data_IF_229273869135
#
_entry.id   IF_229273869135
#
_cell.length_a   1.000
_cell.length_b   1.000
_cell.length_c   1.000
_cell.angle_alpha   90.00
_cell.angle_beta   90.00
_cell.angle_gamma   90.00
#
_symmetry.space_group_name_H-M   'P 1'
#
loop_
_entity.id
_entity.type
_entity.pdbx_description
1 polymer ?
#
# COMPACT_ATOMS: atom_id res chain seq x y z
N UNK A 1 51.06 15.20 -36.38
CA UNK A 1 50.83 14.91 -34.78
C UNK A 1 49.75 15.74 -33.65
N UNK A 2 49.58 16.95 -34.30
CA UNK A 2 48.39 17.75 -33.72
C UNK A 2 46.80 16.80 -33.31
N UNK A 3 46.83 16.12 -34.71
CA UNK A 3 45.49 14.96 -34.99
C UNK A 3 45.27 13.80 -34.33
N UNK A 4 46.94 12.97 -33.44
CA UNK A 4 46.77 11.69 -33.09
C UNK A 4 46.56 12.50 -31.41
N UNK A 5 47.26 13.59 -31.31
CA UNK A 5 47.04 14.03 -29.62
C UNK A 5 45.56 14.45 -29.42
N UNK A 6 44.97 14.99 -30.19
CA UNK A 6 43.19 15.44 -30.03
C UNK A 6 42.60 13.95 -29.95
N UNK A 7 42.85 13.09 -30.75
CA UNK A 7 41.87 11.75 -30.76
C UNK A 7 42.02 10.66 -29.57
N UNK A 8 43.87 11.08 -29.18
CA UNK A 8 43.88 10.30 -27.76
C UNK A 8 43.26 11.11 -26.48
N UNK A 9 43.50 12.41 -25.98
CA UNK A 9 42.84 13.08 -25.33
C UNK A 9 41.25 13.17 -25.39
N UNK A 10 40.73 12.92 -26.53
CA UNK A 10 38.80 12.39 -26.21
C UNK A 10 38.87 10.69 -25.58
N UNK A 11 39.89 10.22 -26.39
CA UNK A 11 39.58 8.52 -25.81
C UNK A 11 39.94 8.58 -24.13
N UNK A 12 40.96 9.20 -23.89
CA UNK A 12 41.29 8.92 -22.75
C UNK A 12 40.08 10.26 -22.01
N UNK A 13 39.72 11.14 -22.37
CA UNK A 13 38.17 11.37 -21.14
C UNK A 13 37.24 10.41 -21.33
N UNK A 14 36.78 9.92 -22.66
CA UNK A 14 35.65 8.85 -22.64
C UNK A 14 35.95 7.68 -21.41
N UNK A 15 37.54 7.25 -21.56
CA UNK A 15 38.16 6.40 -20.72
C UNK A 15 38.04 6.73 -18.97
N UNK A 16 38.39 8.27 -18.77
CA UNK A 16 37.81 8.36 -17.17
C UNK A 16 36.72 8.67 -16.71
N UNK A 17 35.49 8.97 -18.06
CA UNK A 17 34.19 9.17 -17.72
C UNK A 17 33.66 7.72 -17.53
N UNK A 18 34.05 6.67 -18.47
CA UNK A 18 34.00 5.55 -18.09
C UNK A 18 34.17 4.97 -16.96
N UNK A 19 35.51 5.24 -16.47
CA UNK A 19 36.48 4.52 -14.57
C UNK A 19 35.31 5.30 -14.07
N UNK A 20 34.98 6.62 -13.98
CA UNK A 20 34.36 7.26 -13.12
C UNK A 20 32.59 6.72 -12.84
N UNK A 21 32.15 6.12 -13.98
CA UNK A 21 30.81 5.13 -13.83
C UNK A 21 30.97 3.92 -13.31
N UNK A 22 32.27 3.41 -13.29
CA UNK A 22 32.13 2.00 -12.20
C UNK A 22 32.65 2.37 -11.07
N UNK A 23 33.14 3.61 -10.50
CA UNK A 23 33.27 3.60 -9.25
C UNK A 23 31.92 4.33 -8.32
N UNK A 24 31.26 4.24 -8.67
CA UNK A 24 29.98 4.78 -8.15
C UNK A 24 29.59 3.73 -7.00
N UNK A 25 29.96 3.99 -6.17
CA UNK A 25 29.71 3.06 -5.02
C UNK A 25 28.15 2.53 -5.16
N UNK A 26 27.26 1.49 -5.47
CA UNK A 26 26.14 0.90 -5.39
C UNK A 26 25.93 1.37 -3.74
N UNK A 27 25.29 2.30 -3.80
CA UNK A 27 24.69 3.02 -2.39
C UNK A 27 24.12 1.25 -1.99
N UNK A 28 25.14 0.31 -1.07
CA UNK A 28 23.87 -0.82 -0.25
C UNK A 28 22.91 -0.68 0.08
N UNK A 29 21.70 -1.25 -0.37
CA UNK A 29 20.57 -0.83 0.29
C UNK A 29 20.28 -1.09 1.40
N UNK A 30 20.23 -0.57 2.98
CA UNK A 30 19.83 -1.01 3.73
C UNK A 30 18.93 -2.26 4.05
N UNK A 31 19.13 -3.23 4.10
CA UNK A 31 18.44 -4.49 5.08
C UNK A 31 17.10 -4.38 5.43
N UNK A 32 15.91 -4.92 4.87
CA UNK A 32 14.63 -4.35 6.08
C UNK A 32 14.79 -4.88 7.17
N UNK A 33 15.33 -5.81 7.46
CA UNK A 33 15.14 -6.04 9.03
C UNK A 33 16.09 -4.70 9.91
N UNK A 34 17.12 -3.35 9.33
CA UNK A 34 17.86 -3.29 10.23
C UNK A 34 16.74 -1.55 9.69
N UNK A 35 16.21 -1.68 8.33
CA UNK A 35 14.73 -0.69 8.62
C UNK A 35 13.74 -0.42 9.40
N UNK A 36 13.50 -2.15 9.50
CA UNK A 36 12.44 -2.32 10.39
C UNK A 36 12.83 -1.74 11.87
N UNK A 37 14.06 -2.16 12.18
CA UNK A 37 15.07 -1.56 13.39
C UNK A 37 14.94 -0.26 13.77
N UNK A 38 14.91 0.55 12.85
CA UNK A 38 15.16 2.00 12.78
C UNK A 38 13.83 2.45 12.87
N UNK A 39 13.10 1.95 12.17
CA UNK A 39 11.47 2.42 12.06
C UNK A 39 10.61 1.96 13.59
N UNK A 40 10.85 1.32 14.26
CA UNK A 40 10.59 0.52 15.59
C UNK A 40 10.99 1.96 16.37
N UNK A 41 11.92 2.44 16.71
CA UNK A 41 12.54 3.97 17.45
C UNK A 41 11.36 5.40 16.92
N UNK A 42 10.52 5.12 16.37
CA UNK A 42 9.57 5.64 16.27
C UNK A 42 7.75 5.52 16.34
N UNK A 43 7.98 4.31 16.67
CA UNK A 43 6.89 3.87 17.22
C UNK A 43 6.57 3.67 18.52
N UNK A 44 5.43 3.84 19.19
CA UNK A 44 4.69 4.09 20.25
C UNK A 44 3.65 3.22 20.73
N UNK A 45 3.54 2.66 22.16
CA UNK A 45 2.51 2.09 22.61
C UNK A 45 1.79 2.97 23.40
N UNK A 46 0.03 3.37 22.68
CA UNK A 46 -0.43 3.91 23.22
C UNK A 46 -1.32 3.53 24.83
N UNK A 47 -1.62 3.87 25.64
CA UNK A 47 -3.05 3.73 26.56
C UNK A 47 -3.65 4.73 26.63
N UNK A 48 -5.17 4.12 26.68
CA UNK A 48 -6.49 5.57 26.72
C UNK A 48 -7.38 4.98 27.09
N UNK A 49 -7.73 6.05 27.98
CA UNK A 49 -8.91 5.71 29.37
C UNK A 49 -10.17 6.96 28.49
N UNK A 50 -11.11 6.00 28.44
CA UNK A 50 -12.47 7.20 28.37
C UNK A 50 -13.26 6.87 29.95
N UNK A 51 -13.58 8.21 30.18
CA UNK A 51 -14.05 8.47 31.75
C UNK A 51 -15.74 8.63 31.35
N UNK A 52 -16.65 8.53 32.58
CA UNK A 52 -17.97 9.09 32.08
C UNK A 52 -17.97 10.03 33.16
N UNK A 53 -19.08 10.95 32.59
CA UNK A 53 -19.26 12.29 33.00
C UNK A 53 -18.88 12.60 34.83
N UNK A 54 -18.88 11.51 35.56
CA UNK A 54 -19.00 11.62 37.09
C UNK A 54 -17.33 11.68 37.34
N UNK A 55 -16.74 11.25 36.28
CA UNK A 55 -15.02 11.38 36.32
C UNK A 55 -14.71 9.73 36.54
N UNK A 56 -15.61 8.79 36.40
CA UNK A 56 -15.17 7.48 36.62
C UNK A 56 -14.48 6.57 35.23
N UNK A 57 -13.28 6.01 35.50
CA UNK A 57 -12.62 5.60 34.18
C UNK A 57 -14.09 4.62 33.81
N UNK A 58 -14.23 4.27 32.69
CA UNK A 58 -15.13 3.74 31.91
C UNK A 58 -15.02 2.86 31.05
N UNK A 59 -14.00 2.62 30.30
CA UNK A 59 -13.30 2.03 29.42
C UNK A 59 -11.91 2.30 29.36
N UNK A 60 -11.06 0.99 28.96
CA UNK A 60 -9.54 1.54 28.33
C UNK A 60 -9.31 0.88 27.19
N UNK A 61 -8.27 0.89 26.41
CA UNK A 61 -8.08 0.77 25.11
C UNK A 61 -6.67 1.32 24.81
N UNK A 62 -5.75 -0.11 23.97
CA UNK A 62 -4.36 -0.17 23.67
C UNK A 62 -4.43 0.03 22.20
N UNK A 63 -3.46 0.66 21.95
CA UNK A 63 -3.33 1.45 20.18
C UNK A 63 -1.79 1.60 20.21
N UNK A 64 -1.63 1.84 18.68
CA UNK A 64 -0.25 2.45 18.37
C UNK A 64 -0.52 3.89 18.11
N UNK A 65 0.85 4.67 17.76
CA UNK A 65 1.40 6.03 16.65
C UNK A 65 2.54 5.83 16.79
N UNK A 66 2.83 6.60 16.12
CA UNK A 66 4.20 7.40 15.96
C UNK A 66 4.41 8.64 15.73
N UNK A 67 5.70 8.76 15.88
CA UNK A 67 6.16 10.15 16.24
C UNK A 67 6.50 10.79 14.88
N UNK A 68 6.22 12.42 14.62
CA UNK A 68 6.10 13.62 13.87
C UNK A 68 7.27 14.62 14.51
N UNK A 69 7.57 15.02 13.48
CA UNK A 69 8.94 16.03 13.42
C UNK A 69 9.80 15.84 12.51
N UNK A 70 10.40 17.05 12.57
CA UNK A 70 12.01 17.26 11.81
C UNK A 70 12.93 16.29 12.32
N UNK A 71 14.01 15.94 11.33
CA UNK A 71 15.31 15.01 11.56
C UNK A 71 16.02 15.42 12.55
N UNK A 72 16.26 14.59 13.39
CA UNK A 72 17.39 14.87 14.84
C UNK A 72 16.33 15.80 15.59
N UNK A 73 15.02 16.04 15.69
CA UNK A 73 14.74 16.66 16.39
C UNK A 73 13.69 15.94 17.61
N UNK A 74 13.74 16.16 18.85
CA UNK A 74 12.89 15.16 19.92
C UNK A 74 11.78 15.17 19.78
N UNK A 75 10.84 14.22 19.07
CA UNK A 75 9.10 14.69 18.92
C UNK A 75 8.25 15.11 20.41
N UNK A 76 7.71 16.30 19.86
CA UNK A 76 6.77 16.36 20.90
C UNK A 76 5.01 15.63 20.12
N UNK A 77 5.30 15.93 18.95
CA UNK A 77 3.32 14.96 18.31
C UNK A 77 3.81 13.97 17.45
N UNK A 78 2.40 12.90 18.21
CA UNK A 78 2.17 11.87 17.54
C UNK A 78 0.96 11.50 16.76
N UNK A 79 0.80 10.61 15.74
CA UNK A 79 0.24 10.12 15.05
C UNK A 79 -0.80 9.11 15.77
N UNK A 80 -2.06 8.89 15.59
CA UNK A 80 -2.99 8.16 15.69
C UNK A 80 -4.15 8.02 15.44
N UNK A 81 -4.68 6.50 15.50
CA UNK A 81 -6.74 6.95 14.63
C UNK A 81 -7.45 7.59 15.67
N UNK A 82 -8.88 7.93 15.00
CA UNK A 82 -9.68 8.76 15.70
C UNK A 82 -10.07 7.58 16.57
N UNK A 83 -10.69 6.37 16.28
CA UNK A 83 -11.19 5.39 16.88
C UNK A 83 -10.09 5.24 18.46
N UNK A 84 -8.89 5.02 18.10
CA UNK A 84 -7.67 4.95 19.66
C UNK A 84 -8.05 6.18 20.41
N UNK A 85 -7.61 7.35 19.96
CA UNK A 85 -8.01 8.46 20.36
C UNK A 85 -9.07 9.08 21.27
N UNK A 86 -10.50 8.36 20.68
CA UNK A 86 -11.39 8.65 20.85
C UNK A 86 -11.94 7.35 22.11
N UNK A 87 -11.03 6.69 22.71
CA UNK A 87 -11.31 5.26 23.20
C UNK A 87 -12.66 4.43 22.25
N UNK A 88 -12.75 4.60 21.35
CA UNK A 88 -14.35 3.83 20.86
C UNK A 88 -14.70 2.87 21.34
N UNK A 89 -15.61 2.51 21.29
CA UNK A 89 -16.29 1.23 22.07
C UNK A 89 -16.78 0.66 20.47
N UNK A 90 -16.78 -0.33 19.73
CA UNK A 90 -17.31 -0.46 18.30
C UNK A 90 -18.57 -1.53 18.96
N UNK A 91 -18.45 -2.23 19.90
CA UNK A 91 -19.88 -2.94 20.90
C UNK A 91 -21.14 -2.40 20.41
N UNK A 92 -20.68 -0.69 21.19
CA UNK A 92 -22.27 0.27 21.59
C UNK A 92 -22.07 1.14 20.49
N UNK A 93 -21.10 1.37 19.46
CA UNK A 93 -20.93 2.71 18.49
C UNK A 93 -21.14 3.79 19.18
N UNK A 94 -20.07 3.74 20.43
CA UNK A 94 -20.16 4.84 21.62
C UNK A 94 -18.24 5.41 21.04
N UNK A 95 -18.15 6.91 21.20
CA UNK A 95 -16.86 7.21 21.32
C UNK A 95 -16.74 8.33 22.40
N UNK A 96 -16.21 8.15 23.25
CA UNK A 96 -15.77 9.60 23.92
C UNK A 96 -15.59 10.53 23.41
N UNK A 97 -16.33 11.99 24.00
CA UNK A 97 -15.61 13.19 23.13
C UNK A 97 -13.94 13.40 24.26
N UNK A 98 -13.48 14.56 23.70
CA UNK A 98 -11.81 14.67 23.77
C UNK A 98 -11.62 15.43 25.12
N UNK A 99 -12.89 15.99 25.79
CA UNK A 99 -12.80 16.01 27.41
C UNK A 99 -12.98 14.79 28.57
N UNK A 100 -13.46 13.68 27.75
CA UNK A 100 -13.63 12.47 29.07
C UNK A 100 -12.73 11.72 28.52
N UNK A 101 -11.28 11.70 27.76
CA UNK A 101 -10.48 10.66 26.99
C UNK A 101 -9.12 11.63 27.88
N UNK A 102 -8.41 10.46 28.40
CA UNK A 102 -6.72 10.68 28.68
C UNK A 102 -5.84 9.55 28.20
N UNK A 103 -4.68 9.98 27.46
CA UNK A 103 -4.04 9.09 26.60
C UNK A 103 -2.73 9.13 26.90
N UNK A 104 -1.83 8.00 26.98
CA UNK A 104 -0.56 8.38 27.73
C UNK A 104 0.08 7.37 26.63
N UNK A 105 1.43 8.00 26.39
CA UNK A 105 2.66 6.81 25.62
C UNK A 105 3.02 6.28 26.68
N UNK A 106 3.41 4.86 26.66
CA UNK A 106 4.51 4.30 27.44
C UNK A 106 5.51 4.00 27.04
N UNK A 107 6.44 4.26 28.36
CA UNK A 107 7.61 4.32 27.92
C UNK A 107 8.50 3.22 28.25
N UNK A 108 7.62 2.81 29.63
CA UNK A 108 8.09 0.92 29.94
C UNK A 108 6.81 0.50 30.39
N UNK A 109 7.23 -1.16 30.81
CA UNK A 109 6.32 -1.61 30.65
C UNK A 109 5.38 -1.63 31.82
N UNK A 110 3.81 -1.34 31.57
CA UNK A 110 2.81 -1.15 32.54
C UNK A 110 1.95 -2.35 32.18
N UNK A 111 1.55 -3.24 33.83
CA UNK A 111 0.84 -3.98 33.46
C UNK A 111 -0.82 -3.26 33.69
N UNK A 112 -1.60 -3.41 32.93
CA UNK A 112 -3.10 -2.96 33.50
C UNK A 112 -3.76 -4.41 34.30
N UNK A 113 -4.08 -4.09 35.45
CA UNK A 113 -4.93 -5.49 36.03
C UNK A 113 -5.97 -4.65 36.45
N UNK A 114 -6.73 -3.61 36.45
CA UNK A 114 -8.00 -2.65 36.31
C UNK A 114 -7.64 -1.52 35.35
N UNK A 115 -9.05 -1.28 34.81
CA UNK A 115 -8.92 0.13 33.91
C UNK A 115 -8.67 0.92 35.21
N UNK A 116 -9.09 1.34 35.96
CA UNK A 116 -8.59 2.67 36.91
C UNK A 116 -6.76 2.58 37.42
N UNK A 117 -6.14 1.53 37.16
CA UNK A 117 -4.94 1.70 37.22
C UNK A 117 -4.31 2.78 36.40
N UNK A 118 -4.17 4.23 36.53
CA UNK A 118 -3.38 4.91 35.42
C UNK A 118 -2.19 5.16 35.61
N UNK A 119 -1.16 5.53 34.43
CA UNK A 119 -0.07 5.27 34.03
C UNK A 119 0.84 6.16 34.89
N UNK A 120 2.13 6.18 35.58
CA UNK A 120 2.68 6.98 36.44
C UNK A 120 3.73 7.88 35.04
N UNK A 121 3.66 8.96 35.72
CA UNK A 121 4.49 10.05 34.92
C UNK A 121 6.30 9.36 34.86
N UNK A 122 6.57 8.32 36.04
CA UNK A 122 8.04 7.64 35.56
C UNK A 122 7.61 6.39 34.53
N UNK A 123 6.36 6.03 34.07
CA UNK A 123 6.48 5.21 32.76
C UNK A 123 5.63 5.30 31.76
N UNK A 124 5.27 6.81 31.44
CA UNK A 124 4.16 7.19 30.46
C UNK A 124 5.04 8.34 30.57
N UNK A 125 4.25 9.33 29.46
CA UNK A 125 4.40 10.56 28.74
C UNK A 125 2.54 10.80 28.40
N UNK A 126 1.79 11.50 29.33
CA UNK A 126 0.37 12.09 29.17
C UNK A 126 0.58 13.16 27.75
N UNK A 127 -0.50 12.66 26.84
CA UNK A 127 -0.85 13.71 25.81
C UNK A 127 -2.35 14.25 25.69
N UNK A 128 -2.47 15.42 24.91
CA UNK A 128 -3.55 15.80 24.36
C UNK A 128 -4.12 15.67 22.92
N UNK A 129 -4.96 15.64 22.98
CA UNK A 129 -5.46 15.51 21.06
C UNK A 129 -5.70 16.89 20.85
N UNK A 130 -4.89 17.45 20.12
CA UNK A 130 -4.65 18.62 19.50
C UNK A 130 -5.56 18.85 17.82
N UNK A 131 -5.66 17.49 17.47
CA UNK A 131 -6.39 17.53 16.10
C UNK A 131 -6.92 16.30 15.94
N UNK A 132 -8.23 16.15 15.73
CA UNK A 132 -9.14 14.81 15.32
C UNK A 132 -9.84 14.90 14.24
N UNK A 133 -9.94 14.26 13.52
CA UNK A 133 -10.95 14.08 12.46
C UNK A 133 -12.81 14.17 13.14
N UNK A 134 -13.32 15.30 12.98
CA UNK A 134 -14.76 15.49 13.46
C UNK A 134 -15.89 14.24 12.88
N UNK A 135 -16.29 13.75 12.01
CA UNK A 135 -17.10 12.98 12.12
C UNK A 135 -15.83 11.48 12.27
N UNK A 136 -14.95 11.27 12.49
CA UNK A 136 -14.26 9.98 12.93
C UNK A 136 -13.41 9.43 11.37
N UNK A 137 -13.86 10.38 10.53
CA UNK A 137 -13.09 9.84 8.77
C UNK A 137 -12.70 11.24 8.50
N UNK A 138 -11.64 10.84 8.29
CA UNK A 138 -10.50 10.03 7.87
C UNK A 138 -10.14 9.59 9.06
N UNK A 139 -9.73 8.42 10.11
CA UNK A 139 -9.76 7.58 10.77
C UNK A 139 -8.32 7.91 11.32
N UNK A 140 -7.81 9.64 12.08
CA UNK A 140 -6.63 9.77 12.28
C UNK A 140 -7.38 10.90 13.69
N UNK A 141 -5.85 11.01 14.67
CA UNK A 141 -5.53 11.75 15.39
C UNK A 141 -4.30 12.28 15.34
N UNK A 142 -4.38 13.84 15.66
CA UNK A 142 -2.78 14.19 16.27
C UNK A 142 -2.73 14.85 17.50
N UNK A 143 -1.77 13.51 18.31
CA UNK A 143 -1.39 14.83 19.93
C UNK A 143 -0.24 14.51 20.18
N UNK A 144 -0.52 15.95 20.94
CA UNK A 144 0.95 16.62 21.84
C UNK A 144 1.03 15.91 22.96
N UNK A 145 2.58 15.34 22.91
CA UNK A 145 2.71 15.22 24.66
C UNK A 145 3.19 16.42 25.28
N UNK A 146 3.00 15.92 26.81
CA UNK A 146 3.23 17.07 27.84
C UNK A 146 4.44 17.33 27.67
N UNK A 147 5.54 16.56 26.95
CA UNK A 147 7.10 17.07 27.24
C UNK A 147 7.63 16.47 25.93
N UNK A 148 8.74 16.86 25.63
CA UNK A 148 9.74 15.95 24.65
C UNK A 148 9.67 14.85 24.76
N UNK A 149 9.43 14.19 23.77
CA UNK A 149 9.85 12.31 24.39
C UNK A 149 11.07 11.61 23.65
N UNK A 150 11.70 12.21 24.38
CA UNK A 150 13.70 11.56 24.28
C UNK A 150 13.84 10.22 23.86
N UNK A 151 12.92 9.24 23.94
CA UNK A 151 12.90 7.89 23.78
C UNK A 151 12.34 7.49 22.10
N UNK A 152 12.24 8.44 21.72
CA UNK A 152 11.35 7.99 20.44
C UNK A 152 12.46 9.54 19.24
N UNK A 153 12.08 9.02 17.89
CA UNK A 153 12.43 9.39 16.25
C UNK A 153 11.65 9.63 15.92
N UNK A 154 11.25 10.73 15.13
CA UNK A 154 10.19 10.88 14.14
C UNK A 154 10.29 10.32 13.21
N UNK A 155 9.49 9.72 12.48
CA UNK A 155 9.55 8.70 11.04
C UNK A 155 9.61 9.97 9.87
N UNK A 156 10.23 9.66 8.71
CA UNK A 156 9.54 10.21 7.52
C UNK A 156 8.09 9.77 7.14
N UNK A 157 7.69 10.83 6.41
CA UNK A 157 6.28 10.31 5.84
C UNK A 157 6.90 10.40 4.26
N UNK A 158 6.37 9.62 3.63
CA UNK A 158 5.65 9.45 2.18
C UNK A 158 4.58 9.54 1.67
N UNK A 159 4.47 9.88 0.52
CA UNK A 159 2.76 9.91 -0.26
C UNK A 159 2.64 8.71 -0.53
N UNK A 160 1.30 8.41 0.06
CA UNK A 160 0.64 7.03 -0.11
C UNK A 160 0.24 7.23 -1.74
N UNK A 161 -0.23 8.42 -2.67
CA UNK A 161 -0.41 8.11 -3.85
C UNK A 161 1.11 7.74 -4.82
N UNK A 162 2.05 8.10 -4.07
CA UNK A 162 3.19 7.48 -4.93
C UNK A 162 3.27 6.37 -4.70
N UNK A 163 2.70 5.43 -3.43
CA UNK A 163 2.78 3.68 -3.74
C UNK A 163 2.75 3.28 -4.96
N UNK A 164 2.91 1.82 -5.45
CA UNK A 164 2.63 1.41 -6.36
C UNK A 164 1.95 -0.11 -5.61
N UNK A 165 0.99 -0.78 -6.30
CA UNK A 165 0.67 -1.96 -5.90
C UNK A 165 2.07 -3.08 -6.03
N UNK A 166 2.30 -4.04 -5.61
CA UNK A 166 2.83 -5.06 -5.40
C UNK A 166 4.45 -4.16 -4.34
N UNK A 167 4.43 -3.14 -4.17
CA UNK A 167 5.54 -2.80 -3.38
C UNK A 167 5.07 -3.33 -2.05
N UNK A 168 6.92 -3.72 -1.47
CA UNK A 168 6.83 -4.45 -0.40
C UNK A 168 6.96 -3.28 1.21
N UNK A 169 5.71 -3.41 2.12
CA UNK A 169 4.79 -3.05 3.07
C UNK A 169 5.33 -3.26 3.86
N UNK A 170 5.62 -3.03 5.13
CA UNK A 170 5.76 -3.54 7.19
C UNK A 170 4.48 -2.64 7.78
N UNK A 171 4.01 -3.65 8.32
CA UNK A 171 2.91 -2.64 9.39
C UNK A 171 3.55 -2.59 10.39
N UNK A 172 3.63 -1.76 11.32
CA UNK A 172 4.14 -1.72 13.08
C UNK A 172 3.02 -1.50 13.49
N UNK A 173 3.18 -1.85 14.87
CA UNK A 173 2.45 -1.72 15.76
C UNK A 173 2.59 -2.57 17.10
N UNK A 174 1.67 -2.67 18.18
CA UNK A 174 1.97 -3.10 19.42
C UNK A 174 0.34 -3.74 19.31
N UNK A 175 0.01 -5.11 19.24
CA UNK A 175 -0.99 -5.83 18.90
C UNK A 175 -1.48 -6.10 20.49
N UNK A 176 -2.89 -5.78 20.93
CA UNK A 176 -2.99 -6.37 22.41
C UNK A 176 -3.12 -7.78 23.05
N UNK A 177 -3.18 -8.88 21.62
CA UNK A 177 -3.29 -9.99 21.91
C UNK A 177 -1.99 -10.72 22.41
N UNK A 178 -1.02 -9.95 21.20
CA UNK A 178 0.51 -10.70 21.55
C UNK A 178 1.12 -10.11 23.08
N UNK A 179 0.03 -9.01 23.54
CA UNK A 179 0.45 -8.76 25.01
C UNK A 179 -0.17 -9.53 25.62
N UNK A 180 -1.39 -10.59 25.51
CA UNK A 180 -1.84 -11.35 26.11
C UNK A 180 -1.26 -12.60 26.35
N UNK A 181 -0.22 -13.01 25.22
CA UNK A 181 0.29 -14.21 25.51
C UNK A 181 1.74 -13.93 25.60
N UNK A 182 2.15 -12.65 26.57
CA UNK A 182 3.74 -12.32 26.97
C UNK A 182 3.49 -11.94 28.07
N UNK A 183 4.64 -12.73 29.02
CA UNK A 183 4.79 -12.81 30.43
C UNK A 183 5.46 -11.16 30.94
N UNK A 184 5.79 -10.55 29.81
CA UNK A 184 6.64 -8.94 29.75
C UNK A 184 6.01 -8.44 28.64
N UNK A 185 5.42 -7.16 28.72
CA UNK A 185 4.65 -6.41 27.98
C UNK A 185 5.61 -5.10 28.01
N UNK A 186 6.19 -5.19 26.90
CA UNK A 186 7.56 -3.37 26.72
C UNK A 186 6.45 -2.87 26.14
N UNK A 187 6.97 -1.55 26.59
CA UNK A 187 6.70 -0.46 25.15
C UNK A 187 7.62 -0.52 23.87
N UNK A 188 9.00 -1.34 23.86
CA UNK A 188 9.53 -1.91 22.74
C UNK A 188 8.98 -3.18 22.01
N UNK A 189 7.96 -3.61 22.65
CA UNK A 189 7.57 -4.63 21.93
C UNK A 189 6.88 -4.53 20.75
N UNK A 190 7.46 -3.89 19.97
CA UNK A 190 6.55 -3.39 18.52
C UNK A 190 6.50 -4.25 17.48
N UNK A 191 5.26 -5.00 17.01
CA UNK A 191 5.81 -6.01 16.68
C UNK A 191 5.79 -5.76 14.41
N UNK A 192 6.10 -6.63 14.06
CA UNK A 192 6.17 -5.89 12.15
C UNK A 192 5.80 -6.71 11.42
N UNK A 193 5.07 -6.86 11.20
CA UNK A 193 4.08 -7.72 10.20
C UNK A 193 4.59 -7.57 8.25
N UNK A 194 4.91 -7.88 7.91
CA UNK A 194 5.41 -7.85 6.32
C UNK A 194 4.27 -8.02 5.31
N UNK A 195 4.28 -7.58 4.36
CA UNK A 195 3.28 -7.54 3.16
C UNK A 195 3.56 -6.93 1.69
N UNK A 196 2.67 -6.60 0.91
CA UNK A 196 2.39 -6.23 -0.30
C UNK A 196 1.46 -5.18 -0.69
N UNK A 197 1.22 -4.22 -1.19
CA UNK A 197 0.15 -3.59 -1.56
C UNK A 197 -0.40 -4.08 -2.73
N UNK A 198 -1.81 -4.26 -1.76
CA UNK A 198 -2.88 -4.93 -2.80
C UNK A 198 -3.60 -4.20 -3.87
N UNK A 199 -3.65 -3.27 -3.60
CA UNK A 199 -4.30 -1.56 -4.72
C UNK A 199 -4.71 -0.28 -3.69
N UNK A 200 -4.80 0.32 -4.10
CA UNK A 200 -5.64 1.75 -3.94
C UNK A 200 -6.42 1.84 -4.22
N UNK A 201 -7.87 1.89 -2.82
CA UNK A 201 -9.12 2.09 -3.03
C UNK A 201 -9.77 3.49 -2.26
N UNK A 202 -10.94 3.32 -2.72
CA UNK A 202 -12.17 4.20 -1.93
C UNK A 202 -12.66 3.53 -0.74
N UNK A 203 -13.12 3.68 0.44
CA UNK A 203 -13.87 2.95 1.22
C UNK A 203 -15.19 3.54 1.84
N UNK A 204 -15.83 3.51 1.29
CA UNK A 204 -17.19 3.91 1.12
C UNK A 204 -18.20 4.00 2.66
N UNK A 205 -17.98 2.67 3.38
CA UNK A 205 -17.70 2.53 4.76
C UNK A 205 -17.65 3.33 5.63
N UNK A 206 -16.12 3.97 5.43
CA UNK A 206 -15.37 5.04 5.99
C UNK A 206 -15.60 6.47 5.81
N UNK A 207 -16.35 6.87 5.35
CA UNK A 207 -16.92 8.41 5.01
C UNK A 207 -15.75 8.56 3.41
N UNK A 208 -15.80 7.54 2.53
CA UNK A 208 -15.26 7.63 0.95
C UNK A 208 -13.37 8.15 1.52
N UNK A 209 -12.99 7.48 2.75
CA UNK A 209 -11.45 7.62 2.81
C UNK A 209 -10.79 6.75 1.63
N UNK A 210 -9.64 7.25 1.20
CA UNK A 210 -9.05 7.03 0.37
C UNK A 210 -7.54 5.94 1.63
N UNK A 211 -7.54 4.62 1.06
CA UNK A 211 -6.69 3.46 1.43
C UNK A 211 -6.06 2.82 0.47
N UNK A 212 -4.94 2.54 1.29
CA UNK A 212 -4.09 1.24 0.87
C UNK A 212 -4.45 -0.09 1.54
N UNK A 213 -4.87 -0.51 0.63
CA UNK A 213 -5.05 -2.36 0.45
C UNK A 213 -3.86 -3.18 0.83
N UNK A 214 -3.84 -3.87 1.57
CA UNK A 214 -2.10 -4.92 1.81
C UNK A 214 -2.53 -5.88 2.48
N UNK A 215 -1.70 -6.66 2.47
CA UNK A 215 -1.63 -8.05 2.85
C UNK A 215 -0.99 -8.50 4.48
N UNK A 216 -0.70 -7.75 4.84
CA UNK A 216 0.11 -7.67 5.88
C UNK A 216 -0.76 -7.37 6.89
N UNK A 217 -0.53 -8.52 8.33
CA UNK A 217 -1.71 -8.76 9.01
C UNK A 217 -2.02 -7.72 9.76
N UNK A 218 -2.70 -7.24 10.45
CA UNK A 218 -2.57 -6.63 11.47
C UNK A 218 -4.36 -7.35 12.87
N UNK A 219 -3.90 -6.73 13.55
CA UNK A 219 -4.96 -6.89 14.86
C UNK A 219 -5.14 -5.78 15.59
N UNK A 220 -5.87 -5.90 16.30
CA UNK A 220 -6.23 -5.07 17.94
C UNK A 220 -4.99 -4.61 18.39
N UNK A 221 -4.55 -3.30 18.42
CA UNK A 221 -3.56 -2.73 18.80
C UNK A 221 -2.29 -2.48 17.99
N UNK A 222 -2.64 -2.64 16.44
CA UNK A 222 -2.15 -2.30 15.66
C UNK A 222 -2.52 -1.05 15.18
N UNK A 223 -3.88 -0.57 15.46
CA UNK A 223 -4.44 0.28 14.99
C UNK A 223 -3.90 1.86 15.48
N UNK A 224 -3.80 2.81 14.70
CA UNK A 224 -2.83 3.88 14.78
C UNK A 224 -1.23 3.70 14.72
N UNK A 225 -0.72 2.53 14.60
CA UNK A 225 1.01 2.62 13.96
C UNK A 225 0.96 2.79 12.60
N UNK A 226 2.02 2.71 11.91
CA UNK A 226 2.48 3.56 10.74
C UNK A 226 2.67 2.12 9.98
N UNK A 227 1.97 2.18 8.54
CA UNK A 227 2.87 1.56 7.55
C UNK A 227 3.73 1.72 6.86
N UNK A 228 4.97 1.34 6.57
CA UNK A 228 6.10 1.74 6.10
C UNK A 228 6.65 0.83 4.54
N UNK A 229 7.21 1.63 4.09
CA UNK A 229 7.45 0.77 3.20
C UNK A 229 9.04 0.47 3.27
N UNK A 230 9.75 -0.04 2.33
CA UNK A 230 11.47 -1.08 2.24
C UNK A 230 12.10 0.47 2.54
N UNK A 231 12.17 1.28 2.81
CA UNK A 231 13.20 2.49 3.07
C UNK A 231 12.72 2.92 4.77
N UNK A 232 11.61 2.45 5.32
CA UNK A 232 10.98 3.09 6.38
C UNK A 232 10.44 4.33 6.35
N UNK A 233 9.89 5.04 5.25
CA UNK A 233 9.14 6.19 5.03
C UNK A 233 7.34 5.73 5.37
N UNK A 234 6.57 5.96 5.90
CA UNK A 234 5.19 5.72 6.96
C UNK A 234 4.61 6.39 5.34
N UNK A 235 3.92 5.30 4.89
CA UNK A 235 3.28 5.26 3.51
C UNK A 235 1.69 5.26 3.84
N UNK A 236 1.12 5.32 5.34
CA UNK A 236 -0.31 4.80 5.74
C UNK A 236 -0.30 4.73 7.31
N UNK A 237 -1.83 5.22 7.45
CA UNK A 237 -1.74 4.60 8.87
C UNK A 237 -2.83 3.71 9.45
N UNK A 238 -2.45 2.59 9.64
CA UNK A 238 -2.89 1.06 9.66
C UNK A 238 -4.20 1.37 10.83
N UNK A 239 -5.22 0.98 10.11
CA UNK A 239 -6.71 1.53 10.79
C UNK A 239 -7.66 0.28 10.64
N UNK A 240 -7.80 -0.53 9.99
CA UNK A 240 -8.77 -1.91 9.90
C UNK A 240 -8.14 -3.15 9.46
N UNK A 241 -9.01 -4.14 9.58
CA UNK A 241 -8.47 -5.72 9.06
C UNK A 241 -9.51 -6.00 8.24
N UNK A 242 -9.80 -6.46 7.41
CA UNK A 242 -10.73 -6.77 6.14
C UNK A 242 -10.64 -8.28 6.43
N UNK A 243 -11.26 -9.16 7.41
CA UNK A 243 -12.24 -10.33 6.69
C UNK A 243 -10.85 -10.91 5.95
N UNK A 244 -9.95 -12.31 7.05
CA UNK A 244 -9.20 -13.10 7.24
C UNK A 244 -7.86 -12.58 6.39
N UNK A 245 -7.74 -12.18 5.41
CA UNK A 245 -6.59 -11.83 4.26
C UNK A 245 -6.11 -9.68 3.99
N UNK A 246 -6.91 -9.28 4.24
CA UNK A 246 -6.83 -7.88 4.07
C UNK A 246 -6.21 -6.71 4.99
N UNK A 247 -5.83 -6.23 4.93
CA UNK A 247 -5.47 -4.84 6.22
C UNK A 247 -5.64 -3.57 4.60
N UNK A 248 -6.54 -2.44 6.27
CA UNK A 248 -6.09 -1.08 5.24
C UNK A 248 -5.27 -0.31 6.29
N UNK A 249 -4.71 0.49 5.54
CA UNK A 249 -4.17 2.18 5.95
C UNK A 249 -4.94 3.02 5.41
N UNK A 250 -4.85 4.02 6.23
CA UNK A 250 -5.86 5.17 5.16
C UNK A 250 -4.28 6.49 5.10
N UNK A 251 -4.50 6.72 3.64
CA UNK A 251 -3.54 7.69 3.03
C UNK A 251 -2.98 8.46 3.86
N UNK A 252 -1.75 8.77 3.77
CA UNK A 252 -0.70 9.40 4.66
C UNK A 252 -0.95 10.78 4.82
N UNK A 253 -1.61 11.29 3.42
CA UNK A 253 -1.68 13.14 2.77
C UNK A 253 -2.70 13.39 3.89
N UNK A 254 -3.54 12.51 4.82
CA UNK A 254 -4.55 12.86 5.58
C UNK A 254 -3.89 13.70 6.85
N UNK A 255 -2.86 13.18 7.28
CA UNK A 255 -2.14 13.49 8.55
C UNK A 255 -1.50 14.11 7.82
N UNK A 256 -0.53 14.35 6.70
CA UNK A 256 0.36 15.43 6.52
C UNK A 256 -0.28 16.99 6.09
N UNK A 257 -1.84 16.79 5.65
CA UNK A 257 -2.51 17.83 5.29
C UNK A 257 -3.05 18.42 6.66
N UNK A 258 -3.44 17.49 7.87
CA UNK A 258 -3.77 18.28 8.84
C UNK A 258 -2.35 19.01 9.74
N UNK A 259 -1.29 18.10 9.81
CA UNK A 259 0.22 19.04 10.17
C UNK A 259 0.45 20.31 9.66
N UNK A 260 0.24 20.09 8.22
CA UNK A 260 0.74 21.46 7.68
C UNK A 260 -0.20 22.42 8.19
N UNK A 261 -1.85 22.52 7.97
CA UNK A 261 -2.92 23.04 8.67
C UNK A 261 -2.35 23.50 10.28
N UNK A 262 -1.66 23.31 10.60
CA UNK A 262 -1.38 23.07 12.25
C UNK A 262 -0.02 24.43 12.26
N UNK A 263 1.27 24.14 11.22
CA UNK A 263 2.25 24.46 11.26
C UNK A 263 3.17 23.40 11.67
N UNK A 264 2.52 21.78 11.77
CA UNK A 264 4.03 20.99 12.41
C UNK A 264 4.48 20.97 11.39
N UNK A 265 5.82 21.24 11.57
CA UNK A 265 7.18 20.25 10.41
C UNK A 265 7.24 19.17 10.91
N UNK A 266 7.20 18.34 9.54
CA UNK A 266 7.60 16.59 9.99
C UNK A 266 8.91 16.36 8.88
N UNK A 267 9.13 15.06 8.77
CA UNK A 267 10.39 15.13 8.18
C UNK A 267 9.84 14.21 6.95
N UNK A 268 9.68 14.82 5.54
CA UNK A 268 9.13 13.94 3.87
C UNK A 268 9.94 13.31 3.95
N UNK A 269 9.70 12.27 3.40
CA UNK A 269 10.73 10.88 2.79
C UNK A 269 11.99 11.72 1.27
N UNK A 270 12.88 11.61 1.44
CA UNK A 270 13.51 12.87 0.12
C UNK A 270 13.03 11.81 -0.97
N UNK A 271 12.76 12.26 -2.00
CA UNK A 271 12.75 12.21 -3.33
C UNK A 271 14.11 11.29 -3.63
N UNK A 272 15.06 10.71 -3.14
CA UNK A 272 16.31 10.02 -3.54
C UNK A 272 16.20 9.69 -5.33
N UNK A 273 16.43 11.38 -5.48
CA UNK A 273 16.62 11.11 -7.22
C UNK A 273 18.25 10.37 -6.41
N UNK A 274 17.66 9.17 -7.21
CA UNK A 274 18.82 7.92 -7.41
C UNK A 274 20.01 8.92 -7.68
N UNK A 275 21.14 8.73 -7.34
CA UNK A 275 22.91 9.16 -8.02
C UNK A 275 22.75 8.26 -8.70
N UNK A 276 21.90 6.95 -9.53
CA UNK A 276 21.63 6.70 -11.01
C UNK A 276 20.84 7.49 -11.33
N UNK A 277 20.22 7.92 -11.32
CA UNK A 277 19.00 9.18 -12.17
C UNK A 277 20.20 9.97 -12.60
N UNK A 278 20.54 10.71 -11.75
CA UNK A 278 21.58 12.28 -11.93
C UNK A 278 22.28 11.51 -12.84
N UNK A 279 23.15 10.56 -12.43
CA UNK A 279 24.44 9.77 -13.72
C UNK A 279 23.60 9.73 -14.82
N UNK A 280 22.62 8.95 -15.06
CA UNK A 280 21.81 8.27 -16.31
C UNK A 280 21.50 10.11 -16.71
N UNK A 281 21.37 11.53 -16.20
CA UNK A 281 20.80 11.99 -17.08
C UNK A 281 22.13 13.10 -17.43
N UNK A 282 23.02 12.91 -16.57
CA UNK A 282 24.64 13.68 -16.78
C UNK A 282 24.93 12.43 -17.81
N UNK A 283 24.94 11.17 -18.57
CA UNK A 283 25.30 10.51 -19.57
C UNK A 283 24.47 11.27 -20.90
N UNK A 284 23.16 11.32 -20.16
CA UNK A 284 22.17 11.37 -21.82
C UNK A 284 22.57 13.26 -22.13
N UNK A 285 22.92 14.09 -21.58
CA UNK A 285 23.35 15.44 -21.69
C UNK A 285 25.08 15.38 -21.94
N UNK A 286 25.80 14.39 -21.59
CA UNK A 286 26.82 14.44 -22.44
C UNK A 286 26.67 13.31 -24.09
N UNK A 287 25.90 12.44 -23.98
CA UNK A 287 25.80 11.95 -25.43
C UNK A 287 24.70 13.01 -26.32
N UNK A 288 23.98 14.07 -25.64
CA UNK A 288 23.42 15.08 -26.60
C UNK A 288 24.87 15.80 -27.41
N UNK A 289 25.49 16.13 -26.28
CA UNK A 289 26.61 17.03 -26.51
C UNK A 289 27.76 16.41 -27.56
N UNK A 290 28.05 15.49 -27.19
CA UNK A 290 28.91 14.94 -28.25
C UNK A 290 28.37 14.41 -29.94
N UNK A 291 26.87 13.63 -29.73
CA UNK A 291 25.89 14.02 -31.12
C UNK A 291 26.07 15.39 -31.42
N UNK A 292 25.85 16.46 -31.06
CA UNK A 292 25.53 17.51 -31.43
C UNK A 292 27.14 18.64 -31.96
N UNK A 293 28.10 18.17 -31.60
CA UNK A 293 29.74 18.21 -31.96
C UNK A 293 30.00 17.43 -32.99
N UNK A 294 29.16 16.72 -33.30
CA UNK A 294 29.66 15.47 -34.52
C UNK A 294 28.88 16.34 -35.56
N UNK A 295 27.65 16.43 -35.56
CA UNK A 295 26.76 17.30 -36.39
C UNK A 295 27.15 18.26 -36.55
N UNK A 296 27.84 19.42 -36.27
CA UNK A 296 28.13 20.63 -36.48
C UNK A 296 29.62 20.18 -37.07
N UNK A 297 30.40 19.49 -36.88
CA UNK A 297 31.36 19.29 -37.42
C UNK A 297 31.49 18.65 -38.85
N UNK A 298 30.29 17.64 -39.10
CA UNK A 298 30.25 17.02 -40.32
C UNK A 298 29.44 18.12 -41.15
N UNK A 299 28.94 19.16 -40.72
CA UNK A 299 28.66 20.28 -41.85
C UNK A 299 30.01 21.01 -42.70
N UNK A 300 30.65 20.96 -41.84
CA UNK A 300 32.03 21.57 -42.53
C UNK A 300 32.49 20.59 -43.58
N UNK A 301 31.91 19.17 -43.52
CA UNK A 301 32.46 18.41 -44.95
C UNK A 301 31.35 18.13 -46.10
N UNK A 302 30.02 18.67 -45.85
CA UNK A 302 29.41 18.67 -46.84
C UNK A 302 29.14 19.24 -48.20
N UNK A 303 30.18 20.17 -48.85
CA UNK A 303 30.63 21.51 -49.48
C UNK A 303 30.75 20.96 -50.59
N UNK A 304 31.33 19.48 -50.97
CA UNK A 304 32.01 18.75 -51.87
C UNK A 304 31.88 17.71 -52.61
N UNK A 305 30.36 17.49 -53.06
CA UNK A 305 29.87 16.73 -54.15
C UNK A 305 28.63 16.88 -54.92
N UNK A 306 28.52 17.27 -56.17
CA UNK A 306 26.90 16.80 -56.72
C UNK A 306 26.15 16.28 -56.34
N UNK A 307 24.97 16.19 -56.70
CA UNK A 307 23.46 14.96 -56.46
C UNK A 307 23.37 14.75 -57.72
N UNK A 308 23.63 13.36 -57.54
CA UNK A 308 23.12 12.13 -58.39
C UNK A 308 21.95 11.33 -58.14
N UNK A 309 20.95 11.91 -58.79
CA UNK A 309 19.66 11.18 -58.17
C UNK A 309 19.21 9.73 -57.92
N UNK A 310 18.38 9.16 -57.11
CA UNK A 310 18.54 7.80 -57.08
C UNK A 310 16.77 8.04 -56.72
N UNK A 311 15.98 7.59 -57.36
CA UNK A 311 14.51 7.27 -57.48
C UNK A 311 14.05 5.92 -56.04
N UNK A 312 13.00 6.73 -55.18
CA UNK A 312 12.80 5.49 -54.21
C UNK A 312 11.65 4.39 -55.16
N UNK A 313 12.05 2.76 -54.53
CA UNK A 313 11.64 1.80 -55.10
C UNK A 313 10.57 1.71 -53.50
N UNK A 314 9.41 1.57 -53.94
CA UNK A 314 7.94 1.77 -53.13
C UNK A 314 8.11 0.30 -52.98
N UNK A 315 8.03 -0.78 -51.27
CA UNK A 315 7.61 -1.95 -51.56
C UNK A 315 6.28 -1.86 -50.35
N UNK A 316 5.49 -2.41 -50.73
CA UNK A 316 4.34 -2.44 -49.39
C UNK A 316 4.18 -3.14 -48.55
N UNK A 317 3.78 -1.93 -47.71
CA UNK A 317 4.33 -2.86 -45.99
C UNK A 317 2.39 -2.71 -45.62
N UNK A 318 2.39 -3.99 -44.68
CA UNK A 318 1.40 -4.30 -44.38
C UNK A 318 1.54 -3.92 -42.52
N UNK A 319 0.59 -3.09 -42.40
CA UNK A 319 1.11 -2.63 -40.50
C UNK A 319 0.30 -4.05 -39.77
N UNK A 320 0.93 -4.37 -38.99
CA UNK A 320 0.76 -5.60 -37.93
C UNK A 320 0.26 -4.75 -36.84
N UNK A 321 -0.79 -4.73 -36.29
CA UNK A 321 -1.35 -3.77 -35.41
C UNK A 321 -0.57 -4.77 -33.86
N UNK A 322 -0.75 -3.85 -32.69
CA UNK A 322 0.46 -3.64 -31.71
C UNK A 322 -0.81 -4.77 -31.21
N UNK A 323 -0.48 -5.82 -30.61
CA UNK A 323 -0.99 -6.78 -30.09
C UNK A 323 -1.12 -6.09 -28.43
N UNK A 324 -2.56 -5.40 -27.67
CA UNK A 324 -2.67 -5.52 -26.24
C UNK A 324 -2.63 -7.13 -25.96
N UNK A 325 -1.71 -7.44 -25.29
CA UNK A 325 -1.55 -8.41 -24.69
C UNK A 325 -2.75 -8.47 -23.41
N UNK A 326 -4.06 -8.70 -23.51
CA UNK A 326 -4.74 -9.46 -22.54
C UNK A 326 -4.66 -10.81 -21.94
N UNK A 327 -4.79 -10.47 -20.53
CA UNK A 327 -4.27 -12.50 -19.71
C UNK A 327 -6.15 -12.86 -20.56
N UNK A 328 -5.71 -14.41 -21.36
CA UNK A 328 -7.25 -14.74 -21.71
C UNK A 328 -7.37 -15.60 -20.69
N UNK A 329 -8.81 -15.44 -19.97
CA UNK A 329 -8.81 -16.25 -19.07
C UNK A 329 -10.14 -17.29 -19.65
N UNK A 330 -9.59 -18.64 -19.12
CA UNK A 330 -10.31 -19.56 -19.29
C UNK A 330 -10.90 -20.44 -18.22
N UNK A 331 -12.03 -21.05 -17.95
CA UNK A 331 -12.97 -21.35 -17.47
C UNK A 331 -12.94 -23.27 -17.96
N UNK A 332 -12.45 -23.96 -16.80
CA UNK A 332 -12.56 -26.18 -16.85
C UNK A 332 -13.93 -26.12 -16.06
N UNK A 333 -14.83 -26.71 -17.08
CA UNK A 333 -16.28 -27.60 -16.78
C UNK A 333 -15.90 -28.47 -15.82
N UNK A 334 -17.08 -29.04 -15.75
CA UNK A 334 -17.21 -30.37 -14.60
C UNK A 334 -16.77 -31.43 -15.54
N UNK A 335 -17.24 -31.32 -17.13
CA UNK A 335 -16.90 -32.43 -18.22
C UNK A 335 -15.91 -32.40 -18.63
N UNK A 336 -14.69 -31.74 -18.13
CA UNK A 336 -13.43 -31.17 -18.59
C UNK A 336 -13.21 -30.10 -19.39
N UNK A 337 -14.27 -29.55 -20.39
CA UNK A 337 -14.01 -28.85 -21.18
C UNK A 337 -13.64 -27.25 -20.78
N UNK A 338 -12.69 -27.23 -21.49
CA UNK A 338 -12.02 -25.49 -21.34
C UNK A 338 -12.61 -24.88 -22.03
N UNK A 339 -13.34 -23.31 -21.64
CA UNK A 339 -14.04 -22.61 -22.33
C UNK A 339 -13.46 -20.90 -22.15
N UNK A 340 -12.39 -20.68 -22.82
CA UNK A 340 -12.14 -19.17 -23.24
C UNK A 340 -13.30 -18.37 -22.34
N UNK A 341 -13.17 -17.50 -22.30
CA UNK A 341 -13.09 -16.15 -21.02
C UNK A 341 -13.25 -14.78 -21.60
N UNK A 342 -13.90 -14.22 -22.73
CA UNK A 342 -13.92 -13.26 -23.75
C UNK A 342 -13.57 -11.98 -22.78
N UNK A 343 -13.25 -10.99 -23.17
CA UNK A 343 -13.34 -9.54 -22.03
C UNK A 343 -14.57 -9.26 -22.39
N UNK A 344 -15.28 -8.34 -21.21
CA UNK A 344 -16.48 -8.18 -20.46
C UNK A 344 -17.45 -9.19 -20.15
N UNK A 345 -18.51 -9.02 -20.29
CA UNK A 345 -19.71 -10.14 -19.59
C UNK A 345 -20.27 -11.26 -20.48
N UNK A 346 -19.94 -12.42 -19.64
CA UNK A 346 -20.20 -13.65 -19.66
C UNK A 346 -21.26 -14.72 -19.21
N UNK A 347 -22.68 -14.72 -19.74
CA UNK A 347 -23.29 -15.93 -18.81
C UNK A 347 -23.06 -17.20 -18.84
N UNK A 348 -23.16 -17.35 -17.61
CA UNK A 348 -23.29 -19.06 -17.21
C UNK A 348 -24.44 -19.33 -16.61
N UNK A 349 -25.00 -20.48 -17.18
CA UNK A 349 -26.11 -21.26 -16.85
C UNK A 349 -26.47 -22.84 -17.91
N UNK A 350 -27.89 -22.82 -17.68
CA UNK A 350 -28.47 -24.21 -18.81
C UNK A 350 -29.00 -23.20 -20.25
N UNK A 351 -29.41 -22.28 -20.38
CA UNK A 351 -29.66 -21.37 -21.63
C UNK A 351 -29.17 -21.65 -22.55
N UNK A 352 -29.82 -22.04 -23.58
CA UNK A 352 -28.94 -21.95 -24.77
C UNK A 352 -27.84 -20.41 -25.05
N UNK A 353 -28.44 -19.29 -24.70
CA UNK A 353 -28.18 -18.14 -24.79
C UNK A 353 -26.83 -17.89 -23.99
N UNK A 354 -26.22 -18.85 -23.02
CA UNK A 354 -25.20 -18.35 -22.14
C UNK A 354 -24.01 -18.84 -23.10
N UNK A 355 -23.02 -18.07 -22.93
CA UNK A 355 -21.34 -18.41 -23.55
C UNK A 355 -21.29 -19.63 -22.70
N UNK A 356 -20.95 -19.61 -21.43
CA UNK A 356 -20.55 -20.74 -20.40
C UNK A 356 -22.09 -21.47 -20.21
N UNK A 357 -21.97 -22.97 -21.14
CA UNK A 357 -23.15 -23.33 -20.94
C UNK A 357 -23.15 -25.02 -20.55
N UNK A 358 -23.55 -24.93 -19.08
CA UNK A 358 -23.88 -26.19 -18.44
C UNK A 358 -24.47 -27.23 -19.26
N UNK A 359 -24.87 -28.79 -18.69
CA UNK A 359 -25.72 -29.43 -19.82
C UNK A 359 -27.12 -29.39 -19.39
N UNK A 360 -27.95 -29.53 -19.64
CA UNK A 360 -29.79 -29.51 -19.35
C UNK A 360 -29.57 -30.54 -18.35
N UNK A 361 -28.88 -31.78 -17.82
CA UNK A 361 -29.14 -32.46 -17.23
C UNK A 361 -28.53 -32.00 -15.51
N UNK A 362 -28.03 -30.87 -15.69
CA UNK A 362 -27.46 -29.94 -14.92
C UNK A 362 -28.76 -29.66 -13.84
N UNK A 363 -29.63 -29.95 -13.26
CA UNK A 363 -31.26 -29.71 -12.93
C UNK A 363 -30.86 -28.50 -11.94
N UNK A 364 -29.80 -28.87 -10.80
CA UNK A 364 -29.54 -27.65 -9.96
C UNK A 364 -28.91 -26.25 -10.44
N UNK A 365 -28.80 -26.09 -11.51
CA UNK A 365 -28.05 -25.48 -11.99
C UNK A 365 -29.59 -24.06 -13.58
N UNK A 366 -29.47 -23.00 -12.36
CA UNK A 366 -31.13 -22.03 -13.27
C UNK A 366 -30.38 -21.93 -14.68
N UNK A 367 -31.34 -21.36 -15.70
CA UNK A 367 -31.24 -21.26 -17.04
C UNK A 367 -30.24 -20.23 -17.36
N UNK A 368 -30.21 -18.87 -16.29
CA UNK A 368 -28.75 -18.20 -16.21
C UNK A 368 -28.74 -18.18 -14.96
N UNK A 369 -27.16 -18.35 -14.30
CA UNK A 369 -27.34 -18.96 -13.07
C UNK A 369 -26.59 -17.71 -12.39
N UNK A 370 -24.98 -17.52 -13.09
CA UNK A 370 -24.32 -16.50 -12.95
C UNK A 370 -23.96 -15.72 -14.13
N UNK A 371 -23.37 -14.58 -13.73
CA UNK A 371 -22.15 -13.77 -14.51
C UNK A 371 -20.83 -13.70 -14.07
N UNK A 372 -20.19 -14.23 -15.36
CA UNK A 372 -18.65 -13.81 -15.51
C UNK A 372 -18.41 -12.89 -16.06
N UNK A 373 -17.17 -11.50 -15.61
CA UNK A 373 -17.07 -10.27 -16.18
C UNK A 373 -15.10 -10.29 -15.94
N UNK A 374 -14.74 -10.74 -17.18
CA UNK A 374 -13.35 -10.67 -17.57
C UNK A 374 -12.97 -9.05 -17.86
N UNK A 375 -12.25 -8.39 -16.69
CA UNK A 375 -11.90 -6.75 -17.31
C UNK A 375 -10.40 -6.94 -17.51
N UNK A 376 -9.82 -7.72 -17.77
CA UNK A 376 -8.22 -8.18 -18.08
C UNK A 376 -7.38 -8.60 -17.19
N UNK A 377 -7.55 -7.87 -16.13
CA UNK A 377 -6.76 -8.26 -14.97
C UNK A 377 -7.71 -9.26 -13.87
N UNK A 378 -8.77 -9.36 -13.43
CA UNK A 378 -9.58 -10.09 -13.08
C UNK A 378 -11.18 -10.59 -13.53
N UNK A 379 -11.82 -12.01 -13.15
CA UNK A 379 -12.79 -12.64 -13.48
C UNK A 379 -13.84 -12.21 -12.24
N UNK A 380 -14.45 -11.16 -12.78
CA UNK A 380 -15.76 -11.37 -11.77
C UNK A 380 -16.63 -11.93 -11.68
N UNK A 381 -17.35 -12.97 -10.54
CA UNK A 381 -18.21 -13.73 -10.50
C UNK A 381 -19.57 -12.74 -9.97
N UNK A 382 -20.71 -12.65 -10.21
CA UNK A 382 -21.82 -12.31 -9.74
C UNK A 382 -23.26 -13.30 -10.13
N UNK A 383 -23.64 -13.85 -9.14
CA UNK A 383 -24.82 -14.47 -8.52
C UNK A 383 -25.78 -13.54 -9.36
N UNK A 384 -26.79 -13.96 -9.92
CA UNK A 384 -27.90 -13.48 -10.65
C UNK A 384 -29.07 -14.16 -10.06
N UNK A 385 -29.18 -13.96 -9.10
CA UNK A 385 -30.16 -14.46 -8.56
C UNK A 385 -30.51 -16.14 -8.76
N UNK A 386 -29.88 -17.18 -8.77
CA UNK A 386 -29.91 -18.38 -9.00
C UNK A 386 -30.20 -19.53 -7.93
N UNK A 387 -31.73 -20.34 -8.18
CA UNK A 387 -32.35 -21.12 -7.19
C UNK A 387 -31.70 -21.43 -6.39
N UNK A 388 -30.57 -21.85 -6.30
CA UNK A 388 -29.82 -23.08 -5.94
C UNK A 388 -28.39 -22.27 -5.31
N UNK A 389 -28.29 -21.24 -5.82
CA UNK A 389 -26.83 -20.19 -5.27
C UNK A 389 -25.25 -20.68 -6.13
N UNK A 390 -24.88 -19.94 -6.04
CA UNK A 390 -23.14 -20.20 -6.29
C UNK A 390 -22.61 -19.99 -4.73
N UNK A 391 -21.58 -20.98 -5.15
CA UNK A 391 -20.75 -21.23 -3.90
C UNK A 391 -19.11 -20.80 -3.74
N UNK A 392 -18.41 -20.61 -2.96
CA UNK A 392 -17.21 -20.41 -3.66
C UNK A 392 -16.14 -20.88 -1.64
N UNK A 393 -15.82 -21.68 -1.50
CA UNK A 393 -14.77 -22.86 -0.65
C UNK A 393 -16.20 -22.96 0.65
N UNK A 394 -17.80 -23.31 -0.53
CA UNK A 394 -18.47 -23.80 0.46
C UNK A 394 -19.46 -22.60 0.83
N UNK A 395 -18.91 -21.39 0.81
CA UNK A 395 -19.72 -20.02 1.29
C UNK A 395 -20.67 -19.63 0.24
N UNK A 396 -21.74 -19.57 0.72
CA UNK A 396 -22.76 -18.88 -0.37
C UNK A 396 -22.45 -17.67 -0.97
N UNK A 397 -22.53 -16.96 -2.08
CA UNK A 397 -22.30 -15.83 -2.57
C UNK A 397 -23.75 -15.55 -2.48
N UNK A 398 -23.80 -14.22 -2.10
CA UNK A 398 -25.02 -13.47 -2.20
C UNK A 398 -25.64 -13.28 -3.20
N UNK A 399 -26.52 -13.09 -3.42
CA UNK A 399 -27.17 -12.41 -5.09
C UNK A 399 -26.55 -11.18 -5.26
N UNK A 400 -25.94 -10.45 -6.59
CA UNK A 400 -25.75 -9.73 -6.81
C UNK A 400 -24.33 -9.05 -6.47
N UNK A 401 -23.70 -9.80 -5.88
CA UNK A 401 -22.20 -9.06 -5.12
C UNK A 401 -21.24 -9.87 -5.97
N UNK A 402 -20.27 -8.86 -6.14
CA UNK A 402 -19.35 -8.85 -6.88
C UNK A 402 -18.60 -9.43 -6.36
N UNK A 403 -17.57 -10.91 -6.98
CA UNK A 403 -16.65 -11.57 -5.97
C UNK A 403 -15.53 -11.42 -7.35
N UNK A 404 -14.22 -11.48 -7.30
CA UNK A 404 -12.83 -11.11 -7.90
C UNK A 404 -12.49 -12.92 -7.57
N UNK A 405 -12.17 -13.38 -8.78
CA UNK A 405 -11.61 -14.99 -9.06
C UNK A 405 -10.31 -14.44 -9.29
N UNK A 406 -9.17 -15.63 -9.08
CA UNK A 406 -7.90 -15.60 -9.73
C UNK A 406 -7.77 -16.89 -10.47
N UNK A 407 -6.83 -17.11 -11.37
CA UNK A 407 -6.56 -17.99 -12.33
C UNK A 407 -6.09 -19.53 -10.70
N UNK A 408 -6.34 -20.65 -10.71
CA UNK A 408 -6.92 -21.71 -9.85
C UNK A 408 -8.09 -21.37 -9.06
N UNK A 409 -8.78 -20.30 -8.85
CA UNK A 409 -10.11 -20.04 -7.86
C UNK A 409 -10.99 -21.32 -8.64
N UNK A 410 -11.81 -22.31 -8.15
CA UNK A 410 -13.06 -22.87 -8.01
C UNK A 410 -14.06 -22.07 -7.36
N UNK A 411 -15.34 -22.49 -7.97
CA UNK A 411 -16.97 -21.94 -7.45
C UNK A 411 -17.90 -23.53 -8.35
N UNK A 412 -18.87 -23.14 -7.54
CA UNK A 412 -20.10 -24.46 -7.81
C UNK A 412 -20.99 -23.76 -7.78
N UNK A 413 -21.95 -23.95 -9.29
CA UNK A 413 -23.20 -23.55 -9.27
C UNK A 413 -24.52 -24.37 -8.98
N UNK A 414 -25.35 -24.12 -8.13
CA UNK A 414 -26.25 -24.75 -7.63
C UNK A 414 -25.84 -25.79 -6.64
N UNK A 415 -24.92 -27.13 -6.86
CA UNK A 415 -24.06 -28.13 -6.31
C UNK A 415 -22.64 -28.46 -6.39
N UNK A 416 -22.06 -28.93 -5.64
CA UNK A 416 -20.83 -29.22 -5.46
C UNK A 416 -20.44 -30.32 -6.72
N UNK A 417 -21.41 -30.86 -7.60
CA UNK A 417 -20.66 -31.32 -8.90
C UNK A 417 -20.57 -30.77 -10.05
N UNK A 418 -20.97 -29.73 -9.84
CA UNK A 418 -21.00 -28.20 -11.21
C UNK A 418 -19.71 -27.45 -10.38
N UNK A 419 -18.69 -27.76 -10.52
CA UNK A 419 -17.71 -26.84 -10.00
C UNK A 419 -17.01 -26.14 -11.48
N UNK A 420 -16.72 -25.19 -11.35
CA UNK A 420 -15.99 -24.84 -12.42
C UNK A 420 -14.74 -24.09 -11.88
N UNK A 421 -13.67 -24.41 -12.73
CA UNK A 421 -12.35 -23.85 -12.42
C UNK A 421 -11.90 -22.65 -13.25
N UNK A 422 -11.57 -21.47 -13.02
CA UNK A 422 -10.45 -20.54 -13.28
C UNK A 422 -9.12 -21.27 -13.86
N UNK A 423 -8.50 -21.04 -15.05
CA UNK A 423 -7.56 -22.11 -15.49
C UNK A 423 -6.78 -20.90 -16.80
#
# INVERSE_FOLDING_TARGET
>A
MKYVCKRLAAMVMVLICLTAMLAIPASAKTDLPTVISQAKEGVVKLFVVGFSPDGTPAAAAVGSGFAVGQKGSTPEYFVTNWHVASAYLSEYNYAFDSDHVRIWIMLDNFTISDVTDLPSEATSVECSIVRIAESGYPDYAILRAARPVTECKPLPIRSSESVKQGETVVALGCPAVVDDLSATVGSNDITATRGTVARHMVMSAAGNTNVLLHDAVISGGNSGGPLIDENGNVIGLNTYGIVDSYSCAIYSEYVTQALDQMGISYMTAGSSISVVTIAAAAVAVAAVAVAIYFLLRNRKSAEKYPAGGVTPVTVPGGTVPAGVYTPSFRVQLPDGRIIPVPAGKVAVGRDPSCQIRLPESAAAVSRRHCTLENSGEFLILVDEGSRNGTFIHGKRVPAGTKVALKHGSSFCVGTSENRITVC
#
